data_IF_008772793532
#
_entry.id   IF_008772793532
#
_cell.length_a   1.000
_cell.length_b   1.000
_cell.length_c   1.000
_cell.angle_alpha   90.00
_cell.angle_beta   90.00
_cell.angle_gamma   90.00
#
_symmetry.space_group_name_H-M   'P 1'
#
loop_
_entity.id
_entity.type
_entity.pdbx_description
1 polymer ?
#
# COMPACT_ATOMS: atom_id res chain seq x y z
N UNK A 1 -17.47 57.75 22.00
CA UNK A 1 -16.17 57.90 21.49
C UNK A 1 -16.31 55.99 20.87
N UNK A 2 -17.18 55.95 19.68
CA UNK A 2 -17.00 54.50 19.60
C UNK A 2 -16.65 54.15 18.42
N UNK A 3 -16.42 55.10 16.92
CA UNK A 3 -15.72 54.46 15.77
C UNK A 3 -14.42 54.34 15.95
N UNK A 4 -13.87 55.62 16.84
CA UNK A 4 -12.21 55.26 16.72
C UNK A 4 -11.97 53.62 17.39
N UNK A 5 -12.37 52.77 18.05
CA UNK A 5 -12.52 51.39 18.79
C UNK A 5 -12.56 50.27 17.94
N UNK A 6 -13.70 50.81 16.91
CA UNK A 6 -13.80 49.78 15.46
C UNK A 6 -12.77 50.05 14.50
N UNK A 7 -12.56 50.91 14.46
CA UNK A 7 -11.85 51.01 13.37
C UNK A 7 -9.93 50.57 13.11
N UNK A 8 -9.45 50.30 14.93
CA UNK A 8 -8.68 50.37 15.47
C UNK A 8 -8.86 48.30 16.02
N UNK A 9 -10.10 47.92 15.74
CA UNK A 9 -9.97 46.20 15.63
C UNK A 9 -9.72 45.90 14.44
N UNK A 10 -10.55 46.46 13.38
CA UNK A 10 -10.46 46.19 12.03
C UNK A 10 -9.62 46.13 11.45
N UNK A 11 -8.31 46.76 11.96
CA UNK A 11 -6.81 47.02 11.54
C UNK A 11 -5.87 45.87 11.72
N UNK A 12 -6.12 45.67 13.13
CA UNK A 12 -5.74 44.62 14.03
C UNK A 12 -5.93 43.07 13.28
N UNK A 13 -7.37 42.97 13.02
CA UNK A 13 -8.05 42.01 12.47
C UNK A 13 -7.23 41.71 11.22
N UNK A 14 -7.03 42.52 10.54
CA UNK A 14 -6.43 42.35 8.68
C UNK A 14 -4.94 42.27 8.93
N UNK A 15 -4.08 42.35 9.88
CA UNK A 15 -3.38 42.43 9.72
C UNK A 15 -3.02 40.85 10.71
N UNK A 16 -3.72 40.25 11.21
CA UNK A 16 -3.45 38.70 11.88
C UNK A 16 -3.88 37.87 10.65
N UNK A 17 -4.86 38.49 10.13
CA UNK A 17 -5.11 37.29 8.99
C UNK A 17 -4.26 37.18 8.00
N UNK A 18 -3.70 38.54 7.69
CA UNK A 18 -2.08 38.53 6.69
C UNK A 18 -0.80 37.40 7.29
N UNK A 19 -0.44 37.68 8.43
CA UNK A 19 0.09 37.04 8.98
C UNK A 19 -0.25 35.52 9.14
N UNK A 20 -1.36 34.87 9.31
CA UNK A 20 -1.90 33.93 9.08
C UNK A 20 -1.70 33.34 7.96
N UNK A 21 -2.28 34.12 6.99
CA UNK A 21 -2.27 33.41 5.67
C UNK A 21 -0.60 33.36 5.18
N UNK A 22 0.56 34.15 5.15
CA UNK A 22 2.22 34.10 4.73
C UNK A 22 1.86 32.87 5.46
N UNK A 23 1.86 32.39 7.08
CA UNK A 23 2.38 30.83 7.95
C UNK A 23 1.64 29.84 6.71
N UNK A 24 0.76 29.83 6.58
CA UNK A 24 -0.26 28.93 5.91
C UNK A 24 0.08 28.52 4.56
N UNK A 25 0.90 29.13 3.65
CA UNK A 25 1.47 29.08 2.55
C UNK A 25 2.89 27.97 2.41
N UNK A 26 3.32 27.90 3.65
CA UNK A 26 5.10 27.50 3.78
C UNK A 26 4.68 25.76 4.64
N UNK A 27 3.44 25.50 4.45
CA UNK A 27 3.38 23.73 4.23
C UNK A 27 2.65 22.59 4.08
N UNK A 28 3.39 22.93 2.54
CA UNK A 28 3.39 21.36 1.69
C UNK A 28 4.61 20.74 1.83
N UNK A 29 4.71 19.95 2.59
CA UNK A 29 5.83 18.96 2.59
C UNK A 29 5.14 18.30 1.41
N UNK A 30 5.81 18.13 0.47
CA UNK A 30 5.78 17.36 -1.00
C UNK A 30 6.35 16.01 -0.08
N UNK A 31 5.09 15.22 0.39
CA UNK A 31 5.23 13.67 0.92
C UNK A 31 5.71 13.43 -1.15
N UNK A 32 6.63 12.51 -1.68
CA UNK A 32 6.98 12.07 -2.58
C UNK A 32 5.89 11.07 -2.80
N UNK A 33 4.64 11.57 -3.54
CA UNK A 33 3.40 10.62 -3.58
C UNK A 33 3.81 9.28 -4.62
N UNK A 34 3.49 8.11 -3.24
CA UNK A 34 3.21 6.67 -3.71
C UNK A 34 2.05 6.94 -4.80
N UNK A 35 3.26 6.59 -6.40
CA UNK A 35 2.22 6.80 -7.13
C UNK A 35 1.87 5.37 -7.66
N UNK A 36 0.51 4.26 -7.03
CA UNK A 36 0.60 3.47 -7.47
C UNK A 36 0.04 2.84 -8.92
N UNK A 37 0.01 4.07 -9.69
CA UNK A 37 -0.21 4.26 -11.08
C UNK A 37 0.91 4.49 -11.72
N UNK A 38 2.63 4.17 -11.07
CA UNK A 38 3.62 4.30 -12.05
C UNK A 38 3.90 3.25 -12.92
N UNK A 39 4.69 3.32 -13.66
CA UNK A 39 4.88 1.88 -14.50
C UNK A 39 6.08 1.40 -13.68
N UNK A 40 6.52 1.78 -13.24
CA UNK A 40 7.53 1.17 -12.44
C UNK A 40 6.45 0.20 -11.01
N UNK A 41 6.24 0.54 -10.43
CA UNK A 41 4.60 -0.04 -9.06
C UNK A 41 3.69 -1.29 -10.63
N UNK A 42 3.78 -1.05 -11.78
CA UNK A 42 2.58 -1.83 -12.14
C UNK A 42 3.97 -3.25 -12.83
N UNK A 43 5.23 -2.61 -13.23
CA UNK A 43 5.85 -3.94 -13.54
C UNK A 43 6.11 -4.77 -12.24
N UNK A 44 6.30 -4.26 -10.99
CA UNK A 44 6.54 -4.71 -9.62
C UNK A 44 5.42 -5.67 -9.63
N UNK A 45 4.32 -4.63 -9.58
CA UNK A 45 3.00 -5.61 -9.21
C UNK A 45 2.80 -6.85 -9.92
N UNK A 46 3.39 -6.90 -11.24
CA UNK A 46 2.65 -8.15 -12.17
C UNK A 46 3.91 -8.64 -12.07
N UNK A 47 5.27 -8.68 -11.58
CA UNK A 47 6.16 -9.80 -11.27
C UNK A 47 5.65 -10.46 -9.98
N UNK A 48 5.12 -9.38 -9.16
CA UNK A 48 4.89 -9.90 -7.54
C UNK A 48 3.56 -10.89 -7.72
N UNK A 49 2.34 -10.57 -8.53
CA UNK A 49 1.49 -11.47 -8.94
C UNK A 49 1.94 -13.04 -9.16
N UNK A 50 3.05 -12.92 -10.15
CA UNK A 50 3.66 -14.34 -10.58
C UNK A 50 3.92 -15.14 -9.92
N UNK A 51 4.81 -14.47 -9.07
CA UNK A 51 5.67 -15.26 -8.09
C UNK A 51 5.26 -15.76 -7.07
N UNK A 52 3.87 -14.80 -6.37
CA UNK A 52 2.95 -15.04 -5.19
C UNK A 52 2.29 -16.48 -5.67
N UNK A 53 1.74 -16.13 -6.70
CA UNK A 53 1.06 -16.89 -7.32
C UNK A 53 1.72 -19.10 -7.21
N UNK A 54 3.06 -18.69 -7.76
CA UNK A 54 3.79 -19.74 -7.96
C UNK A 54 4.01 -20.29 -6.05
N UNK A 55 4.96 -19.61 -5.51
CA UNK A 55 4.75 -19.67 -4.22
C UNK A 55 3.45 -20.24 -3.14
N UNK A 56 2.63 -19.88 -3.65
CA UNK A 56 1.21 -19.67 -2.95
C UNK A 56 0.75 -21.30 -3.11
N UNK A 57 0.88 -21.21 -4.29
CA UNK A 57 0.63 -22.91 -5.00
C UNK A 57 0.96 -23.86 -4.49
N UNK A 58 2.33 -23.74 -4.64
CA UNK A 58 3.28 -25.17 -3.74
C UNK A 58 2.75 -25.09 -2.24
N UNK A 59 2.80 -23.77 -1.49
CA UNK A 59 2.23 -23.52 -0.34
C UNK A 59 0.78 -24.80 -0.39
N UNK A 60 -0.18 -24.13 -0.95
CA UNK A 60 -1.09 -24.72 -0.89
C UNK A 60 -1.66 -26.16 -0.89
N UNK A 61 -0.95 -26.53 -1.79
CA UNK A 61 -0.34 -27.69 -1.99
C UNK A 61 -0.23 -29.04 -0.65
N UNK A 62 1.51 -28.76 -0.65
CA UNK A 62 1.99 -28.87 0.65
C UNK A 62 1.07 -28.97 2.14
N UNK A 63 0.26 -28.20 2.14
CA UNK A 63 -0.96 -27.48 2.81
C UNK A 63 -1.90 -28.47 3.10
N UNK A 64 -2.47 -28.90 1.84
CA UNK A 64 -3.26 -29.77 1.79
C UNK A 64 -3.04 -31.55 1.80
N UNK A 65 -1.74 -31.60 1.72
CA UNK A 65 -1.39 -32.96 1.88
C UNK A 65 -1.00 -33.06 2.96
N UNK A 66 -0.71 -32.50 3.79
CA UNK A 66 -0.66 -32.11 5.50
C UNK A 66 -2.10 -32.64 6.26
N UNK A 67 -3.25 -31.59 5.64
CA UNK A 67 -3.84 -31.25 6.66
C UNK A 67 -5.48 -31.54 5.65
N UNK A 68 -5.25 -32.21 5.11
CA UNK A 68 -6.46 -32.17 4.04
C UNK A 68 -7.56 -31.18 3.96
N UNK A 69 -9.02 -31.26 4.31
CA UNK A 69 -9.38 -30.44 4.24
C UNK A 69 -9.69 -29.14 5.21
N UNK A 70 -9.09 -29.38 5.82
CA UNK A 70 -8.61 -28.04 7.27
C UNK A 70 -7.66 -27.26 6.04
N UNK A 71 -7.56 -26.14 6.30
CA UNK A 71 -6.49 -24.80 5.60
C UNK A 71 -6.60 -24.47 6.79
N UNK A 72 -5.39 -23.63 6.76
CA UNK A 72 -4.44 -23.50 8.12
C UNK A 72 -3.31 -22.29 7.77
N UNK A 73 -4.34 -21.75 6.50
CA UNK A 73 -2.90 -20.24 6.38
C UNK A 73 -3.41 -19.30 7.53
N UNK A 74 -2.26 -19.01 8.43
CA UNK A 74 -2.59 -18.28 9.47
C UNK A 74 -1.79 -16.47 8.90
N UNK A 75 -0.28 -16.64 8.01
CA UNK A 75 -0.61 -15.46 7.48
C UNK A 75 0.52 -15.97 5.84
N UNK A 76 0.52 -14.58 5.44
CA UNK A 76 1.09 -14.77 4.07
C UNK A 76 2.60 -14.24 4.37
N UNK A 77 3.69 -14.49 3.62
CA UNK A 77 4.94 -14.55 3.16
C UNK A 77 5.41 -13.26 3.39
N UNK A 78 6.28 -12.52 4.17
CA UNK A 78 6.97 -11.40 3.16
C UNK A 78 7.52 -12.02 2.13
N UNK A 79 7.46 -10.93 1.08
CA UNK A 79 8.69 -11.90 -0.03
C UNK A 79 9.49 -10.93 0.37
N UNK A 80 11.10 -11.65 -0.97
CA UNK A 80 12.21 -11.16 -0.61
C UNK A 80 11.95 -9.89 -1.62
N UNK A 81 13.06 -8.84 -1.00
CA UNK A 81 12.67 -7.71 -1.36
C UNK A 81 14.31 -7.19 -1.89
N UNK A 82 14.42 -6.93 -2.58
CA UNK A 82 15.75 -6.03 -3.18
C UNK A 82 16.26 -5.09 -2.95
N UNK A 83 17.10 -4.03 -2.24
CA UNK A 83 17.53 -2.58 -2.06
C UNK A 83 17.82 -1.63 -2.79
N UNK A 84 17.93 -2.56 -4.40
CA UNK A 84 18.35 -1.67 -5.40
C UNK A 84 17.07 -1.89 -6.47
N UNK A 85 15.63 -2.05 -5.58
CA UNK A 85 14.47 -1.94 -6.34
C UNK A 85 13.52 -0.31 -5.71
N UNK A 86 13.29 0.21 -6.85
CA UNK A 86 12.74 1.62 -6.24
C UNK A 86 11.49 1.41 -5.17
N UNK A 87 11.26 2.42 -4.65
CA UNK A 87 10.16 2.17 -3.69
C UNK A 87 8.88 1.72 -4.23
N UNK A 88 8.31 2.42 -5.75
CA UNK A 88 7.32 1.91 -6.35
C UNK A 88 7.16 0.77 -6.25
N UNK A 89 8.37 0.29 -7.27
CA UNK A 89 8.74 -1.30 -7.58
C UNK A 89 8.68 -2.31 -6.79
N UNK A 90 8.57 -2.02 -5.26
CA UNK A 90 9.01 -3.02 -4.43
C UNK A 90 7.28 -2.86 -3.85
N UNK A 91 7.36 -1.80 -3.30
CA UNK A 91 5.43 -1.44 -2.90
C UNK A 91 4.87 -2.39 -4.30
N UNK A 92 4.57 -2.22 -5.46
CA UNK A 92 3.80 -3.01 -6.18
C UNK A 92 4.16 -4.21 -6.30
N UNK A 93 5.41 -5.03 -6.44
CA UNK A 93 5.40 -6.34 -6.02
C UNK A 93 5.60 -7.39 -4.54
N UNK A 94 5.36 -5.81 -3.74
CA UNK A 94 5.07 -6.39 -2.18
C UNK A 94 2.79 -7.03 -2.60
N UNK A 95 2.72 -5.99 -3.31
CA UNK A 95 1.16 -5.82 -3.21
C UNK A 95 1.17 -7.04 -4.29
N UNK A 96 1.55 -7.19 -5.65
CA UNK A 96 0.90 -8.11 -6.33
C UNK A 96 1.23 -9.51 -5.90
N UNK A 97 2.31 -9.86 -5.15
CA UNK A 97 2.71 -11.10 -4.11
C UNK A 97 1.69 -11.65 -3.26
N UNK A 98 1.04 -10.69 -2.54
CA UNK A 98 0.05 -10.90 -1.55
C UNK A 98 -0.83 -11.47 -2.31
N UNK A 99 -1.26 -10.54 -3.48
CA UNK A 99 -2.79 -11.22 -4.51
C UNK A 99 -2.05 -12.11 -5.01
N UNK A 100 -1.52 -12.41 -5.71
CA UNK A 100 -1.22 -13.74 -6.37
C UNK A 100 -0.63 -14.98 -5.23
N UNK A 101 -0.69 -14.77 -4.51
CA UNK A 101 -0.02 -15.84 -3.11
C UNK A 101 -1.89 -16.79 -2.59
N UNK A 102 -2.27 -15.51 -1.75
CA UNK A 102 -3.63 -16.54 -1.92
C UNK A 102 -4.44 -16.71 -2.98
N UNK A 103 -4.46 -16.38 -4.22
CA UNK A 103 -4.94 -16.93 -5.27
C UNK A 103 -4.30 -18.40 -5.63
N UNK A 104 -3.08 -18.31 -5.18
CA UNK A 104 -2.26 -19.81 -5.50
C UNK A 104 -2.62 -20.79 -4.76
N UNK A 105 -2.66 -20.43 -3.60
CA UNK A 105 -2.74 -20.90 -2.42
C UNK A 105 -3.89 -22.04 -2.51
N UNK A 106 -4.99 -20.96 -2.72
CA UNK A 106 -6.46 -21.27 -2.67
C UNK A 106 -6.36 -22.61 -4.29
N UNK A 107 -5.67 -22.33 -5.28
CA UNK A 107 -5.74 -23.05 -6.33
C UNK A 107 -5.09 -24.29 -6.09
N UNK A 108 -3.77 -24.23 -5.40
CA UNK A 108 -3.34 -25.36 -4.88
C UNK A 108 -3.85 -26.27 -4.10
N UNK A 109 -4.41 -26.19 -3.41
CA UNK A 109 -5.63 -26.65 -1.58
C UNK A 109 -6.68 -27.15 -2.97
N UNK A 110 -7.24 -26.14 -3.70
CA UNK A 110 -8.47 -27.17 -4.41
C UNK A 110 -7.58 -28.07 -5.43
N UNK A 111 -6.64 -28.09 -5.97
CA UNK A 111 -6.29 -28.91 -6.95
C UNK A 111 -5.91 -30.21 -6.13
N UNK A 112 -5.34 -30.09 -4.99
CA UNK A 112 -4.91 -31.16 -3.96
C UNK A 112 -6.17 -32.07 -3.64
N UNK A 113 -6.80 -31.18 -3.39
CA UNK A 113 -8.59 -31.84 -2.57
C UNK A 113 -9.37 -32.44 -3.84
N UNK A 114 -9.40 -32.22 -5.18
CA UNK A 114 -10.16 -32.83 -6.76
C UNK A 114 -9.66 -34.19 -6.96
N UNK A 115 -7.97 -34.48 -6.42
CA UNK A 115 -7.50 -35.23 -6.55
C UNK A 115 -7.45 -37.01 -5.31
N UNK A 116 -8.01 -36.24 -4.00
CA UNK A 116 -8.26 -37.08 -3.63
C UNK A 116 -9.79 -37.68 -3.43
#
# INVERSE_FOLDING_TARGET
MEKQTFGKIKKILSVLLLVFFVIYVGATSASATHVKGSHSYQLGYNVGVKVGYEDGYEDGDKDCRKYGQQGVLQKIPEPTSNAGWSVNYREGYREGFKNGYIVGYNNGRYGCLKKQ
#
